data_IF_965054598033
#
_entry.id   IF_965054598033
#
_cell.length_a   1.000
_cell.length_b   1.000
_cell.length_c   1.000
_cell.angle_alpha   90.00
_cell.angle_beta   90.00
_cell.angle_gamma   90.00
#
_symmetry.space_group_name_H-M   'P 1'
#
loop_
_entity.id
_entity.type
_entity.pdbx_description
1 polymer ?
#
# COMPACT_ATOMS: atom_id res chain seq x y z
N UNK A 1 14.29 -16.28 -21.32
CA UNK A 1 13.63 -17.48 -22.08
C UNK A 1 14.37 -18.78 -22.36
N UNK A 2 15.89 -18.43 -23.04
CA UNK A 2 16.81 -19.33 -23.55
C UNK A 2 17.48 -19.80 -21.93
N UNK A 3 17.64 -19.51 -21.12
CA UNK A 3 17.90 -20.06 -19.98
C UNK A 3 17.45 -21.51 -19.59
N UNK A 4 15.95 -21.24 -18.84
CA UNK A 4 15.64 -22.63 -18.99
C UNK A 4 14.89 -23.35 -19.31
N UNK A 5 15.46 -23.39 -21.24
CA UNK A 5 15.14 -24.16 -22.27
C UNK A 5 16.34 -25.07 -22.03
N UNK A 6 17.77 -24.21 -22.22
CA UNK A 6 19.19 -24.97 -21.68
C UNK A 6 19.09 -25.51 -20.61
N UNK A 7 19.00 -25.35 -19.71
CA UNK A 7 19.12 -26.25 -18.07
C UNK A 7 18.11 -27.34 -18.15
N UNK A 8 17.17 -27.66 -19.12
CA UNK A 8 16.13 -28.78 -19.26
C UNK A 8 17.17 -29.66 -19.95
N UNK A 9 17.21 -29.23 -21.20
CA UNK A 9 18.35 -30.06 -22.14
C UNK A 9 19.87 -30.74 -21.84
N UNK A 10 20.37 -29.56 -20.53
CA UNK A 10 21.54 -30.13 -20.08
C UNK A 10 21.11 -31.45 -18.92
N UNK A 11 19.82 -31.32 -18.37
CA UNK A 11 19.05 -32.25 -17.65
C UNK A 11 18.24 -33.38 -18.14
N UNK A 12 18.38 -33.51 -19.51
CA UNK A 12 17.24 -34.38 -19.99
C UNK A 12 15.87 -34.71 -19.43
N UNK A 13 15.41 -33.48 -19.09
CA UNK A 13 14.18 -33.62 -18.68
C UNK A 13 13.20 -32.99 -20.04
N UNK A 14 12.11 -34.01 -19.96
CA UNK A 14 10.85 -33.30 -21.22
C UNK A 14 10.25 -31.74 -20.21
N UNK A 15 10.52 -30.86 -20.42
CA UNK A 15 9.77 -29.58 -19.74
C UNK A 15 8.62 -29.73 -20.31
N UNK A 16 7.72 -29.90 -18.90
CA UNK A 16 6.65 -29.20 -19.17
C UNK A 16 6.32 -27.88 -19.31
N UNK A 17 4.79 -27.64 -19.31
CA UNK A 17 4.51 -26.09 -20.20
C UNK A 17 5.07 -25.28 -19.55
N UNK A 18 5.89 -24.50 -20.25
CA UNK A 18 6.36 -22.85 -19.03
C UNK A 18 5.14 -22.21 -19.39
N UNK A 19 4.28 -22.31 -18.11
CA UNK A 19 3.57 -20.67 -18.13
C UNK A 19 4.14 -19.49 -17.53
N UNK A 20 4.04 -18.82 -18.83
CA UNK A 20 5.09 -17.68 -17.69
C UNK A 20 3.67 -16.49 -16.95
N UNK A 21 3.49 -16.70 -15.47
CA UNK A 21 2.96 -15.79 -14.85
C UNK A 21 3.20 -14.28 -15.32
N UNK A 22 1.44 -13.84 -15.85
CA UNK A 22 1.41 -12.31 -15.95
C UNK A 22 1.65 -11.81 -14.66
N UNK A 23 2.20 -10.47 -14.74
CA UNK A 23 2.65 -8.96 -13.85
C UNK A 23 0.95 -8.84 -13.04
N UNK A 24 0.18 -8.81 -13.54
CA UNK A 24 -1.60 -9.05 -13.18
C UNK A 24 -1.39 -10.02 -11.55
N UNK A 25 -0.76 -11.13 -11.57
CA UNK A 25 -0.74 -12.38 -10.68
C UNK A 25 0.07 -11.45 -9.48
N UNK A 26 -0.83 -11.05 -8.25
CA UNK A 26 -0.22 -10.58 -7.05
C UNK A 26 1.34 -11.56 -6.28
N UNK A 27 2.04 -11.21 -6.14
CA UNK A 27 2.77 -11.65 -5.56
C UNK A 27 4.23 -12.76 -6.55
N UNK A 28 3.66 -12.88 -8.14
CA UNK A 28 4.73 -12.66 -9.33
C UNK A 28 6.52 -12.30 -8.58
N UNK A 29 7.34 -12.56 -9.41
CA UNK A 29 8.37 -11.95 -9.70
C UNK A 29 7.79 -10.81 -10.66
N UNK A 30 7.47 -11.00 -11.64
CA UNK A 30 7.03 -9.53 -12.53
C UNK A 30 6.01 -8.41 -11.39
N UNK A 31 5.30 -8.92 -10.92
CA UNK A 31 4.29 -8.03 -10.11
C UNK A 31 5.43 -7.34 -9.21
N UNK A 32 5.83 -8.08 -8.84
CA UNK A 32 7.30 -7.30 -7.42
C UNK A 32 7.94 -6.17 -8.64
N UNK A 33 8.74 -6.41 -9.35
CA UNK A 33 9.60 -5.70 -10.68
C UNK A 33 8.59 -4.40 -10.97
N UNK A 34 7.32 -4.82 -11.24
CA UNK A 34 6.48 -3.83 -11.59
C UNK A 34 5.95 -2.54 -10.84
N UNK A 35 6.04 -3.13 -9.31
CA UNK A 35 5.40 -3.07 -8.29
C UNK A 35 6.59 -1.37 -7.74
N UNK A 36 7.88 -2.24 -7.81
CA UNK A 36 9.24 -1.63 -7.94
C UNK A 36 9.35 -0.41 -8.74
N UNK A 37 9.28 -0.60 -10.38
CA UNK A 37 9.23 0.48 -11.16
C UNK A 37 8.47 1.56 -11.38
N UNK A 38 7.21 1.20 -10.63
CA UNK A 38 5.77 2.53 -10.52
C UNK A 38 6.01 2.78 -9.58
N UNK A 39 6.91 2.64 -7.84
CA UNK A 39 7.32 3.43 -6.65
C UNK A 39 8.65 3.97 -7.06
N UNK A 40 9.50 3.31 -8.08
CA UNK A 40 10.81 4.54 -8.57
C UNK A 40 10.52 5.43 -9.12
N UNK A 41 9.11 5.36 -10.70
CA UNK A 41 9.22 6.43 -10.86
C UNK A 41 8.20 7.59 -10.12
N UNK A 42 7.06 6.98 -9.00
CA UNK A 42 6.42 8.14 -7.84
C UNK A 42 7.92 8.97 -7.47
N UNK A 43 9.00 8.27 -6.88
CA UNK A 43 9.88 9.00 -6.13
C UNK A 43 10.89 9.79 -7.06
N UNK A 44 10.96 9.42 -8.46
CA UNK A 44 11.20 9.99 -9.18
C UNK A 44 10.67 11.45 -9.38
N UNK A 45 9.08 11.43 -8.76
CA UNK A 45 8.26 12.84 -9.56
C UNK A 45 8.06 13.87 -8.50
N UNK A 46 7.84 12.75 -7.01
CA UNK A 46 7.68 13.71 -5.55
C UNK A 46 8.93 13.80 -4.81
N UNK A 47 10.26 13.42 -5.03
CA UNK A 47 11.27 13.11 -4.04
C UNK A 47 11.07 11.84 -3.41
N UNK A 48 11.93 11.63 -2.66
CA UNK A 48 12.46 10.71 -1.66
C UNK A 48 10.93 11.16 -0.65
N UNK A 49 10.33 9.86 -0.03
CA UNK A 49 9.52 9.65 1.04
C UNK A 49 10.16 10.27 2.28
N UNK A 50 9.79 10.97 3.30
CA UNK A 50 9.99 10.65 4.73
C UNK A 50 9.51 10.17 5.56
N UNK A 51 8.68 9.87 4.86
CA UNK A 51 7.60 9.07 6.13
C UNK A 51 7.13 7.58 5.81
N UNK A 52 7.10 6.93 6.69
CA UNK A 52 6.06 5.31 6.00
C UNK A 52 4.91 5.39 7.12
N UNK A 53 3.76 5.46 6.76
CA UNK A 53 2.64 5.30 7.41
C UNK A 53 2.17 4.05 7.18
N UNK A 54 2.07 3.09 8.29
CA UNK A 54 1.14 1.95 7.86
C UNK A 54 -0.15 1.96 8.57
N UNK A 55 -1.91 1.69 8.52
CA UNK A 55 -2.49 1.57 8.95
C UNK A 55 -3.15 0.65 9.02
N UNK A 56 -3.42 -0.50 10.32
CA UNK A 56 -3.81 -1.50 10.38
C UNK A 56 -5.38 -1.71 10.59
N UNK A 57 -6.12 -2.17 10.11
CA UNK A 57 -7.40 -2.05 9.75
C UNK A 57 -7.90 -3.51 11.20
N UNK A 58 -8.41 -3.40 12.44
CA UNK A 58 -8.74 -4.23 13.04
C UNK A 58 -10.09 -5.07 12.82
N UNK A 59 -10.37 -6.03 12.89
CA UNK A 59 -11.88 -6.35 12.81
C UNK A 59 -12.73 -6.27 13.62
N UNK A 60 -11.74 -6.25 15.09
CA UNK A 60 -12.40 -6.08 16.60
C UNK A 60 -12.32 -4.46 16.76
N UNK A 61 -12.73 -3.22 16.19
CA UNK A 61 -12.44 -2.06 16.28
C UNK A 61 -13.76 -1.65 16.56
N UNK A 62 -14.38 -1.20 17.76
CA UNK A 62 -15.33 -0.74 18.55
C UNK A 62 -16.43 -0.33 17.16
N UNK A 63 -16.19 0.49 16.22
CA UNK A 63 -16.83 1.02 15.31
C UNK A 63 -17.17 0.08 13.80
N UNK A 64 -16.43 -0.84 13.94
CA UNK A 64 -17.20 -2.00 13.14
C UNK A 64 -18.00 -2.56 14.22
N UNK A 65 -17.82 -3.33 14.92
CA UNK A 65 -19.17 -3.27 16.05
C UNK A 65 -20.04 -2.99 16.51
N UNK A 66 -20.24 -1.41 16.30
CA UNK A 66 -21.42 -1.09 16.35
C UNK A 66 -22.11 -0.64 15.38
N UNK A 67 -21.43 -1.33 14.07
CA UNK A 67 -22.34 -1.09 12.80
C UNK A 67 -22.62 -2.40 12.33
N UNK A 68 -22.39 -3.03 13.09
CA UNK A 68 -23.02 -4.96 12.88
C UNK A 68 -24.20 -5.17 13.28
N UNK A 69 -24.70 -6.03 12.63
CA UNK A 69 -26.43 -6.16 12.67
C UNK A 69 -25.88 -7.62 13.66
N UNK A 70 -26.85 -8.20 14.72
CA UNK A 70 -26.40 -9.56 15.64
C UNK A 70 -26.84 -10.49 14.51
N UNK A 71 -25.70 -11.10 14.68
CA UNK A 71 -24.96 -12.33 14.01
C UNK A 71 -24.18 -12.37 13.08
N UNK A 72 -24.03 -11.49 12.25
CA UNK A 72 -23.34 -10.65 11.47
C UNK A 72 -21.77 -11.24 11.89
N UNK A 73 -20.72 -11.45 11.18
CA UNK A 73 -19.27 -11.31 11.08
C UNK A 73 -18.84 -10.22 10.66
N UNK A 74 -17.70 -9.53 11.01
CA UNK A 74 -16.70 -8.24 10.11
C UNK A 74 -16.43 -8.83 8.77
N UNK A 75 -16.08 -10.01 8.69
CA UNK A 75 -15.82 -10.99 7.57
C UNK A 75 -16.88 -10.65 6.01
N UNK A 76 -18.33 -10.54 6.76
CA UNK A 76 -19.27 -10.42 5.67
C UNK A 76 -19.66 -9.19 5.38
N UNK A 77 -19.09 -8.00 6.11
CA UNK A 77 -18.81 -6.51 5.80
C UNK A 77 -17.73 -5.97 5.19
N UNK A 78 -17.00 -6.29 4.07
CA UNK A 78 -16.08 -5.76 3.69
C UNK A 78 -15.57 -4.33 3.27
N UNK A 79 -17.15 -3.84 3.17
CA UNK A 79 -17.74 -2.56 2.55
C UNK A 79 -17.24 -1.48 3.99
N UNK A 80 -17.50 -2.27 5.47
CA UNK A 80 -17.37 -1.30 6.20
C UNK A 80 -15.94 -1.02 7.47
N UNK A 81 -14.90 -2.67 6.73
CA UNK A 81 -13.53 -2.53 6.63
C UNK A 81 -12.57 -1.14 6.15
N UNK A 82 -13.21 -1.28 4.41
CA UNK A 82 -12.96 -0.06 3.10
C UNK A 82 -13.26 1.20 4.10
N UNK A 83 -14.64 1.72 4.55
CA UNK A 83 -14.52 3.17 5.01
C UNK A 83 -14.34 3.07 5.90
N UNK A 84 -13.97 2.31 6.92
CA UNK A 84 -13.27 2.75 8.41
C UNK A 84 -12.11 3.00 8.29
N UNK A 85 -11.18 2.27 7.05
CA UNK A 85 -9.80 2.38 6.52
C UNK A 85 -9.60 3.88 5.74
N UNK A 86 -10.07 4.59 5.10
CA UNK A 86 -10.49 5.42 4.06
C UNK A 86 -10.40 6.43 5.18
N UNK A 87 -11.51 6.60 5.96
CA UNK A 87 -11.88 7.51 7.04
C UNK A 87 -10.19 8.05 7.92
N UNK A 88 -10.33 6.80 8.54
CA UNK A 88 -8.91 6.83 9.18
C UNK A 88 -7.84 7.65 8.21
N UNK A 89 -7.39 6.86 7.41
CA UNK A 89 -6.59 7.71 5.92
C UNK A 89 -6.63 8.90 6.09
N UNK A 90 -7.99 9.83 5.60
CA UNK A 90 -8.26 11.06 6.00
C UNK A 90 -8.53 11.65 6.77
N UNK A 91 -8.77 11.36 7.66
CA UNK A 91 -8.42 11.81 9.16
C UNK A 91 -6.68 12.03 9.78
N UNK A 92 -5.91 11.09 9.43
CA UNK A 92 -4.39 11.42 9.60
C UNK A 92 -3.99 12.13 8.55
N UNK A 93 -4.37 11.86 7.07
CA UNK A 93 -3.55 13.25 6.10
C UNK A 93 -4.23 14.73 6.75
N UNK A 94 -5.35 14.94 7.07
CA UNK A 94 -5.49 16.31 7.52
C UNK A 94 -5.16 16.45 9.24
N UNK A 95 -4.79 15.84 9.69
CA UNK A 95 -3.99 15.97 11.04
C UNK A 95 -2.36 16.88 10.66
N UNK A 96 -1.94 16.13 10.09
CA UNK A 96 -0.27 16.14 9.24
C UNK A 96 -0.62 17.41 8.85
N UNK A 97 -1.31 17.57 7.70
CA UNK A 97 -1.65 18.86 7.20
C UNK A 97 -1.53 20.43 7.60
N UNK A 98 -2.83 19.73 9.12
CA UNK A 98 -2.75 20.78 10.12
C UNK A 98 -1.18 21.51 10.73
N UNK A 99 -0.91 20.28 11.00
CA UNK A 99 0.31 20.09 11.98
C UNK A 99 1.70 20.94 11.23
N UNK A 100 1.36 21.07 9.72
CA UNK A 100 2.68 21.92 8.93
C UNK A 100 1.89 22.98 8.81
N UNK A 101 0.67 23.18 8.83
CA UNK A 101 0.47 24.72 8.76
C UNK A 101 0.42 25.11 10.01
N UNK A 102 0.37 24.74 10.96
CA UNK A 102 0.61 25.65 12.14
C UNK A 102 1.73 25.52 12.91
N UNK A 103 2.49 25.13 12.36
CA UNK A 103 4.43 25.16 12.59
C UNK A 103 4.51 26.19 11.51
N UNK A 104 4.73 26.45 10.42
CA UNK A 104 5.06 27.13 9.56
C UNK A 104 4.35 28.55 9.87
N UNK A 105 3.27 29.16 10.24
CA UNK A 105 2.45 29.78 11.17
C UNK A 105 3.35 30.50 11.36
N UNK A 106 3.37 29.79 13.25
CA UNK A 106 4.30 30.10 14.50
C UNK A 106 5.87 30.45 13.77
N UNK A 107 6.42 29.55 12.65
CA UNK A 107 7.68 30.20 12.16
C UNK A 107 7.83 31.65 11.78
N UNK A 108 6.79 31.68 10.65
CA UNK A 108 6.30 32.61 10.12
C UNK A 108 6.46 34.25 11.17
N UNK A 109 5.70 34.13 12.07
CA UNK A 109 5.14 34.90 13.03
C UNK A 109 6.15 35.35 14.31
N UNK A 110 7.36 33.76 14.21
CA UNK A 110 8.57 34.30 15.02
C UNK A 110 9.55 34.94 14.30
N UNK A 111 9.71 34.49 13.06
CA UNK A 111 10.97 35.35 12.29
C UNK A 111 10.43 36.48 12.20
N UNK A 112 9.53 37.55 12.03
CA UNK A 112 9.16 38.85 12.04
C UNK A 112 9.24 39.91 12.94
N UNK A 113 9.35 39.03 14.30
CA UNK A 113 9.43 39.81 15.72
C UNK A 113 11.24 40.27 16.12
N UNK A 114 12.26 39.73 15.38
CA UNK A 114 13.70 40.30 14.92
C UNK A 114 13.70 41.03 14.30
#
# INVERSE_FOLDING_TARGET
>A
MDHLANEAEIEGLRPGRVIIIPSSFQGSPRAMQQNYQDAMAIVRKYGKPDLFITFTCNPIWRKVEEQLFPGQTPSDRPDLKTYIRTNHSQCLRNRISKAWLTTLSHAYYFGQRR
#
